data_IF_446225055495
#
_entry.id   IF_446225055495
#
_cell.length_a   1.000
_cell.length_b   1.000
_cell.length_c   1.000
_cell.angle_alpha   90.00
_cell.angle_beta   90.00
_cell.angle_gamma   90.00
#
_symmetry.space_group_name_H-M   'P 1'
#
loop_
_entity.id
_entity.type
_entity.pdbx_description
1 polymer ?
#
# COMPACT_ATOMS: atom_id res chain seq x y z
N UNK A 1 17.54 4.14 -2.41
CA UNK A 1 17.98 3.61 -1.60
C UNK A 1 16.94 3.62 -0.32
N UNK A 2 16.72 2.17 0.00
CA UNK A 2 16.11 1.57 0.82
C UNK A 2 15.65 2.52 2.19
N UNK A 3 14.45 2.40 2.81
CA UNK A 3 13.95 3.40 3.36
C UNK A 3 13.26 2.40 4.31
N UNK A 4 13.64 2.16 5.53
CA UNK A 4 12.57 1.18 6.86
C UNK A 4 11.67 2.57 7.30
N UNK A 5 10.54 2.14 7.00
CA UNK A 5 9.08 2.67 7.45
C UNK A 5 8.18 2.47 7.67
N UNK A 6 7.46 3.02 8.53
CA UNK A 6 6.21 2.68 9.41
C UNK A 6 4.97 2.18 8.14
N UNK A 7 4.30 1.25 8.00
CA UNK A 7 3.39 1.42 7.24
C UNK A 7 1.85 1.18 7.95
N UNK A 8 1.31 1.90 7.46
CA UNK A 8 -0.24 2.57 8.05
C UNK A 8 -1.31 2.98 6.66
N UNK A 9 -2.71 2.56 6.85
CA UNK A 9 -3.04 3.02 5.70
C UNK A 9 -5.02 3.49 6.62
N UNK A 10 -5.61 3.91 5.89
CA UNK A 10 -6.53 4.52 6.52
C UNK A 10 -8.00 4.85 5.02
N UNK A 11 -8.99 5.09 5.33
CA UNK A 11 -9.76 5.21 4.49
C UNK A 11 -9.80 6.79 3.74
N UNK A 12 -8.39 7.50 3.71
CA UNK A 12 -7.69 8.61 2.72
C UNK A 12 -6.62 8.59 2.18
N UNK A 13 -6.07 7.62 3.01
CA UNK A 13 -4.46 8.01 2.69
C UNK A 13 -3.81 6.39 3.04
N UNK A 14 -2.58 5.44 2.37
CA UNK A 14 -1.34 4.93 2.65
C UNK A 14 -0.13 6.09 3.03
N UNK A 15 0.07 5.74 4.42
CA UNK A 15 1.13 6.25 4.53
C UNK A 15 2.70 5.73 4.73
N UNK A 16 3.48 6.13 4.19
CA UNK A 16 5.02 5.07 4.57
C UNK A 16 6.16 6.04 5.25
N UNK A 17 5.69 5.88 6.66
CA UNK A 17 7.16 6.92 7.19
C UNK A 17 6.28 8.00 6.81
N UNK A 18 7.70 9.15 6.42
CA UNK A 18 6.99 10.18 6.21
C UNK A 18 6.15 10.85 5.06
N UNK A 19 6.40 9.78 4.28
CA UNK A 19 5.43 9.65 2.94
C UNK A 19 3.38 9.62 3.12
N UNK A 20 3.01 10.34 1.92
CA UNK A 20 1.62 10.29 2.18
C UNK A 20 0.82 10.07 1.13
N UNK A 21 0.16 8.98 0.65
CA UNK A 21 0.00 8.75 -0.72
C UNK A 21 -2.24 8.59 -0.69
N UNK A 22 -2.52 9.75 -1.08
CA UNK A 22 -4.23 9.75 -0.91
C UNK A 22 -5.07 8.48 -1.60
N UNK A 23 -5.77 7.80 -1.23
CA UNK A 23 -6.08 6.29 -1.36
C UNK A 23 -6.90 7.09 -3.11
N UNK A 24 -7.24 7.97 -3.58
CA UNK A 24 -8.06 8.33 -4.56
C UNK A 24 -7.07 8.53 -5.94
N UNK A 25 -5.75 9.03 -5.13
CA UNK A 25 -4.49 8.85 -6.46
C UNK A 25 -3.90 7.53 -6.31
N UNK A 26 -4.21 6.85 -5.84
CA UNK A 26 -3.73 5.02 -5.97
C UNK A 26 -4.29 4.67 -7.25
N UNK A 27 -4.08 4.07 -8.02
CA UNK A 27 -4.33 3.48 -9.39
C UNK A 27 -4.54 2.12 -9.13
N UNK A 28 -3.65 1.54 -8.36
CA UNK A 28 -3.58 0.25 -8.42
C UNK A 28 -2.50 0.05 -7.41
N UNK A 29 -3.22 -1.32 -6.58
CA UNK A 29 -2.33 -1.77 -5.68
C UNK A 29 -2.51 -3.83 -5.74
N UNK A 30 -0.96 -3.92 -5.23
CA UNK A 30 -1.15 -5.23 -5.56
C UNK A 30 -0.01 -6.32 -4.93
N UNK A 31 0.06 -7.81 -4.69
CA UNK A 31 0.60 -8.17 -3.91
C UNK A 31 1.57 -8.82 -5.00
N UNK A 32 3.13 -9.28 -4.41
CA UNK A 32 3.82 -10.00 -5.68
C UNK A 32 4.57 -10.93 -4.58
N UNK A 33 4.25 -11.83 -4.52
CA UNK A 33 4.38 -13.50 -3.53
C UNK A 33 3.52 -13.01 -1.88
N UNK A 34 4.33 -13.37 -0.93
CA UNK A 34 3.86 -13.21 0.41
C UNK A 34 4.59 -11.89 0.93
N UNK A 35 5.44 -11.49 -0.11
CA UNK A 35 6.84 -10.20 1.61
C UNK A 35 5.87 -8.78 0.63
N UNK A 36 5.81 -9.08 -0.86
CA UNK A 36 5.98 -7.35 -1.47
C UNK A 36 4.58 -6.75 -1.44
N UNK A 37 4.35 -5.94 -1.45
CA UNK A 37 3.36 -4.90 -1.88
C UNK A 37 3.78 -3.93 -3.10
N UNK A 38 3.00 -3.62 -4.00
CA UNK A 38 3.39 -2.88 -4.73
C UNK A 38 1.66 -1.48 -5.10
N UNK A 39 2.06 -0.36 -5.55
CA UNK A 39 1.24 0.39 -5.72
C UNK A 39 1.71 1.31 -6.36
N UNK A 40 0.47 1.91 -7.38
CA UNK A 40 1.10 2.78 -8.59
C UNK A 40 0.21 4.22 -8.24
N UNK A 41 0.83 4.95 -8.35
CA UNK A 41 0.32 6.49 -7.65
C UNK A 41 1.02 7.96 -8.51
N UNK A 42 0.19 8.54 -9.49
CA UNK A 42 0.38 9.53 -10.27
C UNK A 42 1.39 8.56 -11.42
N UNK A 43 1.34 7.76 -11.80
CA UNK A 43 2.34 7.01 -13.20
C UNK A 43 3.10 6.99 -12.18
N UNK A 44 3.60 6.59 -11.19
CA UNK A 44 4.73 6.28 -10.32
C UNK A 44 4.63 4.92 -9.82
N UNK A 45 5.28 3.96 -10.04
CA UNK A 45 5.14 2.25 -9.20
C UNK A 45 6.22 2.13 -7.73
N UNK A 46 5.76 1.88 -6.55
CA UNK A 46 6.22 2.12 -5.62
C UNK A 46 6.48 0.54 -4.89
N UNK A 47 7.50 -0.30 -4.52
CA UNK A 47 7.46 -1.41 -4.03
C UNK A 47 7.94 -1.70 -2.66
N UNK A 48 6.99 -1.62 -1.85
CA UNK A 48 7.49 -1.82 -0.54
C UNK A 48 7.52 -3.44 0.13
N UNK A 49 8.61 -3.85 0.93
CA UNK A 49 9.17 -4.86 0.86
C UNK A 49 9.36 -4.97 2.50
N UNK A 50 8.31 -5.76 3.17
CA UNK A 50 8.22 -6.37 4.89
C UNK A 50 9.70 -6.61 5.54
N UNK A 51 10.39 -6.10 6.22
CA UNK A 51 11.36 -6.50 7.36
C UNK A 51 11.27 -7.91 7.63
N UNK A 52 9.84 -7.74 8.42
CA UNK A 52 10.06 -8.79 9.66
C UNK A 52 8.94 -10.05 9.49
N UNK A 53 7.56 -9.80 9.02
CA UNK A 53 6.20 -10.28 8.81
C UNK A 53 5.54 -10.62 7.27
N UNK A 54 5.71 -11.72 7.38
CA UNK A 54 4.94 -12.16 5.51
C UNK A 54 3.68 -11.97 5.39
N UNK A 55 2.27 -11.37 6.06
CA UNK A 55 1.34 -11.19 5.93
C UNK A 55 1.09 -9.67 6.23
N UNK A 56 1.68 -8.74 6.64
CA UNK A 56 1.11 -7.47 6.40
C UNK A 56 0.58 -6.69 5.44
N UNK A 57 1.48 -6.95 4.17
CA UNK A 57 1.06 -6.58 2.40
C UNK A 57 -0.50 -7.27 2.38
N UNK A 58 -1.37 -8.23 3.28
CA UNK A 58 -2.38 -8.71 2.67
C UNK A 58 -3.66 -7.91 3.07
N UNK A 59 -2.98 -7.62 4.45
CA UNK A 59 -4.20 -6.82 5.27
C UNK A 59 -4.04 -5.44 4.87
N UNK A 60 -3.31 -4.71 4.48
CA UNK A 60 -3.12 -3.63 3.69
C UNK A 60 -3.74 -3.45 2.26
N UNK A 61 -3.87 -4.61 1.24
CA UNK A 61 -4.36 -4.86 0.02
C UNK A 61 -5.70 -5.06 0.61
N UNK A 62 -6.24 -6.21 1.21
CA UNK A 62 -7.76 -6.58 1.61
C UNK A 62 -8.25 -4.85 1.79
N UNK A 63 -7.50 -4.23 2.88
CA UNK A 63 -8.46 -2.87 3.19
C UNK A 63 -8.52 -2.28 2.11
N UNK A 64 -7.35 -1.96 1.35
CA UNK A 64 -7.99 -1.27 -0.05
C UNK A 64 -8.59 -1.57 -0.56
N UNK A 65 -8.66 -2.87 -1.28
CA UNK A 65 -10.35 -3.57 -2.28
C UNK A 65 -11.36 -3.19 -1.78
N UNK A 66 -10.98 -3.47 -0.15
CA UNK A 66 -12.95 -3.28 0.65
C UNK A 66 -12.73 -1.54 0.35
N UNK A 67 -12.30 -0.61 0.41
CA UNK A 67 -12.15 0.44 0.52
C UNK A 67 -12.74 1.25 -1.01
N UNK A 68 -12.27 0.27 -2.14
CA UNK A 68 -12.69 0.63 -3.44
C UNK A 68 -13.59 0.54 -3.95
N UNK A 69 -14.46 -1.16 -3.55
CA UNK A 69 -15.06 -1.35 -4.02
C UNK A 69 -16.71 -1.26 -3.15
N UNK A 70 -16.43 -0.22 -1.68
CA UNK A 70 -17.86 0.35 -1.14
C UNK A 70 -17.65 1.41 -1.64
N UNK A 71 -16.60 2.14 -2.57
CA UNK A 71 -17.28 3.46 -3.13
C UNK A 71 -17.92 3.46 -4.71
N UNK A 72 -18.43 2.54 -4.96
CA UNK A 72 -19.10 2.08 -6.03
C UNK A 72 -20.44 1.62 -5.61
#
# INVERSE_FOLDING_TARGET
MVEIAKLSISKRALSVGSHRFPLERISSMGLVGVYKMMFSVDGNSYELRADKTPYCGRKYFTFYELLKHSAE
#
